data_IF_178460310219
#
_entry.id   IF_178460310219
#
_cell.length_a   1.000
_cell.length_b   1.000
_cell.length_c   1.000
_cell.angle_alpha   90.00
_cell.angle_beta   90.00
_cell.angle_gamma   90.00
#
_symmetry.space_group_name_H-M   'P 1'
#
loop_
_entity.id
_entity.type
_entity.pdbx_description
1 polymer ?
#
# COMPACT_ATOMS: atom_id res chain seq x y z
N UNK A 1 16.15 -4.62 16.78
CA UNK A 1 16.08 -3.91 15.30
C UNK A 1 14.95 -4.27 14.62
N UNK A 2 14.17 -3.17 14.08
CA UNK A 2 12.86 -3.33 13.88
C UNK A 2 13.19 -3.62 12.26
N UNK A 3 12.50 -5.11 11.65
CA UNK A 3 13.11 -5.23 10.32
C UNK A 3 11.58 -4.69 9.64
N UNK A 4 11.56 -3.47 8.88
CA UNK A 4 10.64 -3.40 7.99
C UNK A 4 11.37 -3.21 6.63
N UNK A 5 11.52 -4.54 5.84
CA UNK A 5 11.68 -4.43 4.51
C UNK A 5 10.36 -5.13 3.54
N UNK A 6 9.63 -4.75 3.61
CA UNK A 6 8.34 -4.05 2.98
C UNK A 6 8.38 -3.41 2.25
N UNK A 7 9.07 -3.48 1.09
CA UNK A 7 9.13 -2.86 -0.37
C UNK A 7 9.53 -3.78 -1.62
N UNK A 8 8.68 -3.19 -2.49
CA UNK A 8 9.62 -3.70 -3.96
C UNK A 8 10.93 -3.64 -4.10
N UNK A 9 11.88 -4.82 -4.42
CA UNK A 9 13.35 -5.02 -4.66
C UNK A 9 13.69 -4.31 -5.95
N UNK A 10 12.65 -4.04 -6.81
CA UNK A 10 13.27 -3.76 -8.21
C UNK A 10 11.78 -2.36 -8.34
N UNK A 11 11.80 -1.63 -8.96
CA UNK A 11 11.37 -0.37 -9.40
C UNK A 11 9.79 -1.01 -9.58
N UNK A 12 8.72 -0.19 -8.95
CA UNK A 12 7.47 -0.46 -9.19
C UNK A 12 7.05 0.46 -10.44
N UNK A 13 6.21 -0.63 -11.30
CA UNK A 13 5.60 -0.15 -13.26
C UNK A 13 4.57 0.36 -12.74
N UNK A 14 3.93 -0.16 -11.63
CA UNK A 14 2.02 0.40 -11.28
C UNK A 14 1.43 0.42 -10.08
N UNK A 15 0.72 1.26 -10.14
CA UNK A 15 -0.27 1.09 -8.80
C UNK A 15 -1.92 1.91 -8.90
N UNK A 16 -3.00 1.20 -8.10
CA UNK A 16 -3.87 0.65 -8.04
C UNK A 16 -4.61 1.12 -6.85
N UNK A 17 -5.69 1.93 -6.54
CA UNK A 17 -6.54 2.30 -5.46
C UNK A 17 -7.88 1.09 -5.29
N UNK A 18 -7.53 0.20 -4.62
CA UNK A 18 -8.80 -0.27 -4.41
C UNK A 18 -10.04 0.64 -3.87
N UNK A 19 -11.54 0.25 -4.02
CA UNK A 19 -12.94 0.88 -3.74
C UNK A 19 -12.45 0.44 -2.08
N UNK A 20 -12.46 1.18 -1.09
CA UNK A 20 -13.09 0.60 0.57
C UNK A 20 -14.46 0.26 0.46
N UNK A 21 -15.45 0.74 0.04
CA UNK A 21 -16.64 0.05 0.41
C UNK A 21 -16.71 -1.63 0.41
N UNK A 22 -15.97 -2.48 0.20
CA UNK A 22 -15.97 -3.91 0.08
C UNK A 22 -15.57 -3.88 1.44
N UNK A 23 -15.06 -3.74 2.67
CA UNK A 23 -14.53 -4.03 3.53
C UNK A 23 -13.53 -4.44 3.34
N UNK A 24 -12.21 -4.23 2.40
CA UNK A 24 -10.83 -4.62 1.99
C UNK A 24 -10.20 -4.20 3.23
N UNK A 25 -9.18 -5.16 3.43
CA UNK A 25 -8.04 -4.67 4.53
C UNK A 25 -6.94 -4.39 3.86
N UNK A 26 -6.38 -3.94 2.39
CA UNK A 26 -5.57 -2.74 1.82
C UNK A 26 -7.00 -2.02 1.02
N UNK A 27 -6.14 -1.02 0.83
CA UNK A 27 -6.81 0.65 -0.15
C UNK A 27 -6.00 0.57 -1.26
N UNK A 28 -4.25 0.20 -1.22
CA UNK A 28 -3.61 0.66 -2.34
C UNK A 28 -2.42 -0.84 -2.72
N UNK A 29 -2.89 -0.67 -3.93
CA UNK A 29 -1.77 -1.84 -4.63
C UNK A 29 -0.98 -1.83 -5.21
N UNK A 30 0.93 -1.97 -4.98
CA UNK A 30 1.17 -2.19 -6.57
C UNK A 30 2.38 -2.91 -6.55
N UNK A 31 2.15 -3.08 -7.91
CA UNK A 31 3.20 -4.13 -8.73
C UNK A 31 4.33 -3.76 -9.06
N UNK A 32 5.72 -4.64 -9.35
CA UNK A 32 6.75 -4.39 -9.52
C UNK A 32 7.13 -4.91 -10.25
N UNK A 33 8.56 -4.56 -11.31
CA UNK A 33 9.66 -5.64 -12.14
C UNK A 33 10.18 -6.78 -11.39
N UNK A 34 9.92 -6.94 -10.07
CA UNK A 34 10.07 -8.27 -9.26
C UNK A 34 8.94 -8.98 -9.15
N UNK A 35 7.64 -9.12 -10.28
CA UNK A 35 6.57 -10.10 -10.20
C UNK A 35 5.77 -9.93 -8.81
N UNK A 36 6.36 -9.28 -7.99
CA UNK A 36 5.58 -9.25 -6.76
C UNK A 36 4.50 -7.70 -6.66
N UNK A 37 3.21 -7.99 -5.87
CA UNK A 37 2.48 -7.19 -5.59
C UNK A 37 1.95 -7.33 -3.99
N UNK A 38 2.40 -5.97 -3.71
CA UNK A 38 1.95 -5.63 -2.22
C UNK A 38 1.02 -4.84 -2.34
N UNK A 39 0.15 -5.17 -1.20
CA UNK A 39 -1.34 -4.54 -0.60
C UNK A 39 -1.07 -3.78 0.70
N UNK A 40 -1.08 -2.54 0.46
CA UNK A 40 -1.23 -1.69 1.70
C UNK A 40 -2.34 -0.84 2.40
N UNK A 41 -2.93 -0.57 3.45
CA UNK A 41 -3.47 0.20 4.01
C UNK A 41 -3.36 1.06 4.56
N UNK A 42 -3.53 2.42 3.61
CA UNK A 42 -3.28 3.98 3.52
C UNK A 42 -4.12 4.21 4.28
N UNK A 43 -4.25 5.12 5.76
CA UNK A 43 -5.31 5.29 6.30
C UNK A 43 -4.84 6.61 6.36
N UNK A 44 -5.68 7.89 6.26
CA UNK A 44 -5.51 9.72 5.80
C UNK A 44 -5.75 10.10 7.29
N UNK A 45 -4.26 10.33 7.87
CA UNK A 45 -4.17 11.12 9.08
C UNK A 45 -5.48 12.45 9.30
N UNK A 46 -5.98 12.29 9.37
CA UNK A 46 -6.64 13.30 9.87
C UNK A 46 -6.14 14.77 10.55
N UNK A 47 -5.39 15.64 10.17
CA UNK A 47 -4.69 16.73 10.92
C UNK A 47 -6.27 16.80 12.19
N UNK A 48 -5.87 17.65 13.02
CA UNK A 48 -6.92 17.38 14.04
C UNK A 48 -7.86 18.79 14.17
N UNK A 49 -8.75 17.96 15.25
CA UNK A 49 -9.70 18.98 15.74
C UNK A 49 -9.54 19.28 17.45
N UNK A 50 -8.66 20.60 17.37
CA UNK A 50 -8.85 21.44 18.28
C UNK A 50 -7.54 21.81 19.64
#
# INVERSE_FOLDING_TARGET
MLFWSQCHRRMVCSVAWGDDSLGARCNLFTAGFDRVVYGWSVHSDKEGKD
#
